data_IF_949730545603
#
_entry.id   IF_949730545603
#
_cell.length_a   1.000
_cell.length_b   1.000
_cell.length_c   1.000
_cell.angle_alpha   90.00
_cell.angle_beta   90.00
_cell.angle_gamma   90.00
#
_symmetry.space_group_name_H-M   'P 1'
#
loop_
_entity.id
_entity.type
_entity.pdbx_description
1 polymer ?
#
# COMPACT_ATOMS: atom_id res chain seq x y z
N UNK A 1 29.55 4.56 -23.07
CA UNK A 1 28.16 4.96 -22.11
C UNK A 1 27.53 4.73 -23.10
N UNK A 2 26.21 4.20 -22.28
CA UNK A 2 24.58 4.43 -22.81
C UNK A 2 24.20 2.84 -22.91
N UNK A 3 23.34 2.22 -22.63
CA UNK A 3 22.07 1.75 -21.49
C UNK A 3 21.85 1.57 -20.83
N UNK A 4 21.48 2.03 -19.37
CA UNK A 4 20.98 1.84 -18.00
C UNK A 4 19.51 0.84 -18.26
N UNK A 5 19.58 0.09 -18.89
CA UNK A 5 17.87 -0.47 -18.55
C UNK A 5 17.42 -0.53 -17.32
N UNK A 6 18.37 -0.36 -16.35
CA UNK A 6 18.00 -0.77 -14.78
C UNK A 6 16.78 0.60 -13.89
N UNK A 7 16.09 1.26 -14.86
CA UNK A 7 15.18 2.42 -14.99
C UNK A 7 14.11 1.86 -14.90
N UNK A 8 13.54 0.57 -14.35
CA UNK A 8 12.11 0.12 -14.27
C UNK A 8 11.74 1.19 -13.86
N UNK A 9 11.32 1.97 -14.39
CA UNK A 9 10.17 3.03 -13.59
C UNK A 9 9.02 2.60 -12.98
N UNK A 10 8.77 3.05 -11.65
CA UNK A 10 7.95 2.17 -10.86
C UNK A 10 7.19 3.86 -10.86
N UNK A 11 6.48 4.74 -11.32
CA UNK A 11 5.65 5.34 -11.23
C UNK A 11 4.18 5.15 -10.87
N UNK A 12 3.66 4.11 -10.79
CA UNK A 12 2.69 3.91 -10.75
C UNK A 12 2.13 2.58 -9.79
N UNK A 13 2.70 1.27 -9.52
CA UNK A 13 2.53 -0.03 -8.72
C UNK A 13 2.59 1.20 -6.84
N UNK A 14 3.12 2.48 -6.23
CA UNK A 14 2.37 3.37 -5.20
C UNK A 14 0.78 3.55 -5.67
N UNK A 15 0.25 3.52 -6.18
CA UNK A 15 -1.02 3.75 -6.40
C UNK A 15 -1.92 2.18 -5.52
N UNK A 16 -2.17 2.45 -4.71
CA UNK A 16 -3.29 1.52 -4.25
C UNK A 16 -4.50 1.43 -4.72
N UNK A 17 -5.27 1.26 -5.54
CA UNK A 17 -6.51 1.88 -6.21
C UNK A 17 -7.52 0.99 -5.43
N UNK A 18 -7.40 2.34 -4.54
CA UNK A 18 -8.48 2.79 -2.98
C UNK A 18 -9.79 2.45 -2.63
N UNK A 19 -10.07 1.91 -3.88
CA UNK A 19 -11.62 1.59 -3.79
C UNK A 19 -11.55 -0.12 -4.22
N UNK A 20 -10.80 -1.02 -4.13
CA UNK A 20 -10.93 -2.28 -4.28
C UNK A 20 -10.88 -2.97 -2.49
N UNK A 21 -12.26 -3.40 -2.35
CA UNK A 21 -12.15 -4.08 -0.79
C UNK A 21 -11.43 -5.04 -0.74
N UNK A 22 -11.16 -6.05 -1.67
CA UNK A 22 -9.77 -6.82 -1.93
C UNK A 22 -8.26 -6.71 -1.53
N UNK A 23 -8.52 -5.27 -1.53
CA UNK A 23 -6.94 -4.91 -0.73
C UNK A 23 -6.67 -4.89 0.79
N UNK A 24 -7.98 -4.13 1.24
CA UNK A 24 -8.10 -4.25 2.52
C UNK A 24 -7.56 -5.47 3.55
N UNK A 25 -8.08 -6.98 2.95
CA UNK A 25 -8.06 -8.28 3.74
C UNK A 25 -6.13 -8.57 3.34
N UNK A 26 -5.98 -8.34 2.10
CA UNK A 26 -4.56 -8.16 1.63
C UNK A 26 -3.72 -7.60 2.62
N UNK A 27 -3.71 -6.56 2.70
CA UNK A 27 -3.20 -5.49 3.59
C UNK A 27 -3.13 -5.68 4.99
N UNK A 28 -4.13 -5.71 5.71
CA UNK A 28 -4.09 -6.65 7.00
C UNK A 28 -3.72 -7.78 7.10
N UNK A 29 -3.48 -8.83 6.87
CA UNK A 29 -2.55 -10.06 6.41
C UNK A 29 -1.01 -9.95 6.34
N UNK A 30 -0.88 -8.85 5.07
CA UNK A 30 0.50 -8.17 5.11
C UNK A 30 1.00 -7.74 6.37
N UNK A 31 0.13 -6.97 6.87
CA UNK A 31 0.76 -6.71 8.14
C UNK A 31 0.51 -6.71 9.21
N UNK A 32 -0.10 -7.82 9.62
CA UNK A 32 -0.40 -8.55 10.96
C UNK A 32 -0.88 -7.76 11.76
N UNK A 33 -2.18 -7.10 11.13
CA UNK A 33 -3.28 -6.29 11.98
C UNK A 33 -4.37 -6.63 11.57
N UNK A 34 -5.40 -6.27 12.77
CA UNK A 34 -6.90 -6.87 12.52
C UNK A 34 -7.77 -6.00 11.49
N UNK A 35 -8.81 -6.53 10.75
CA UNK A 35 -9.06 -5.80 9.95
C UNK A 35 -9.63 -4.22 9.92
N UNK A 36 -10.66 -4.46 10.95
CA UNK A 36 -10.73 -2.94 11.44
C UNK A 36 -9.95 -1.72 11.06
N UNK A 37 -8.47 -2.21 11.76
CA UNK A 37 -7.41 -1.50 11.56
C UNK A 37 -6.99 -0.99 10.13
N UNK A 38 -6.65 -2.11 8.92
CA UNK A 38 -6.39 -2.00 7.56
C UNK A 38 -7.42 -1.11 6.99
N UNK A 39 -9.08 -1.26 7.40
CA UNK A 39 -10.19 -0.43 7.01
C UNK A 39 -9.80 1.17 7.04
N UNK A 40 -9.57 1.02 8.12
CA UNK A 40 -9.01 2.67 8.81
C UNK A 40 -8.01 2.87 8.49
N UNK A 41 -7.02 2.63 8.04
CA UNK A 41 -5.66 3.01 7.51
C UNK A 41 -5.94 2.69 5.65
N UNK A 42 -6.62 2.18 5.14
CA UNK A 42 -7.11 2.64 3.87
C UNK A 42 -7.95 3.47 3.48
N UNK A 43 -8.76 3.55 4.64
CA UNK A 43 -10.13 4.77 4.51
C UNK A 43 -9.08 6.07 4.66
N UNK A 44 -8.25 5.91 5.53
CA UNK A 44 -7.46 7.07 5.80
C UNK A 44 -6.47 7.47 4.87
N UNK A 45 -5.87 6.62 4.38
CA UNK A 45 -4.88 7.11 3.15
C UNK A 45 -5.15 7.00 1.62
N UNK A 46 -6.03 6.48 1.63
CA UNK A 46 -6.84 5.67 -0.05
C UNK A 46 -6.01 5.56 -0.98
N UNK A 47 -5.64 6.17 -2.01
CA UNK A 47 -5.17 5.56 -2.87
C UNK A 47 -3.36 5.60 -2.71
N UNK A 48 -2.75 6.10 -1.28
CA UNK A 48 -1.18 6.06 -1.11
C UNK A 48 -0.96 5.11 -0.65
N UNK A 49 -0.78 3.99 -1.07
CA UNK A 49 0.06 3.00 -0.51
C UNK A 49 1.00 2.74 0.13
N UNK A 50 1.83 3.85 -0.42
CA UNK A 50 2.92 4.05 0.98
C UNK A 50 2.60 4.88 2.29
N UNK A 51 1.87 5.51 1.92
CA UNK A 51 1.14 6.44 3.39
C UNK A 51 0.20 5.20 3.91
N UNK A 52 -0.42 4.18 3.35
CA UNK A 52 -0.87 2.99 4.38
C UNK A 52 -0.17 1.89 4.96
N UNK A 53 0.96 2.05 4.06
CA UNK A 53 1.77 0.54 4.38
C UNK A 53 2.71 1.01 5.72
N UNK A 54 2.92 2.41 5.12
CA UNK A 54 3.95 3.14 6.35
C UNK A 54 3.43 3.67 7.92
N UNK A 55 1.73 3.81 7.67
CA UNK A 55 0.91 3.68 9.13
C UNK A 55 0.71 2.14 10.04
N UNK A 56 0.95 1.32 8.88
CA UNK A 56 0.31 -0.11 9.32
C UNK A 56 1.73 -0.58 9.91
N UNK A 57 3.16 -0.38 8.99
CA UNK A 57 3.96 -0.96 9.63
C UNK A 57 4.23 0.08 11.51
N UNK A 58 3.74 1.27 11.59
CA UNK A 58 3.57 1.92 13.12
C UNK A 58 2.90 1.33 13.55
N UNK A 59 1.95 0.73 13.94
CA UNK A 59 0.90 -0.06 14.53
C UNK A 59 1.33 -1.63 15.00
N UNK A 60 2.17 -2.46 13.90
CA UNK A 60 3.31 -3.34 14.83
C UNK A 60 4.14 -2.67 15.98
#
# INVERSE_FOLDING_TARGET
MADDKSKRGKPDRSRVAAGEPYEVSYFAKKHGISKEQAEKIVKKHGSDRDAANKAAEKIK
#
